data_IF_851488603677
#
_entry.id   IF_851488603677
#
_cell.length_a   1.000
_cell.length_b   1.000
_cell.length_c   1.000
_cell.angle_alpha   90.00
_cell.angle_beta   90.00
_cell.angle_gamma   90.00
#
_symmetry.space_group_name_H-M   'P 1'
#
loop_
_entity.id
_entity.type
_entity.pdbx_description
1 polymer ?
#
# COMPACT_ATOMS: atom_id res chain seq x y z
N UNK A 1 23.82 -30.33 46.12
CA UNK A 1 22.66 -31.16 46.69
C UNK A 1 21.27 -31.25 45.89
N UNK A 2 20.78 -32.55 45.30
CA UNK A 2 19.61 -32.78 44.37
C UNK A 2 18.55 -32.38 44.88
N UNK A 3 17.46 -32.06 43.64
CA UNK A 3 16.15 -33.22 43.87
C UNK A 3 15.53 -33.10 42.34
N UNK A 4 15.09 -34.08 41.78
CA UNK A 4 14.09 -34.33 41.16
C UNK A 4 12.36 -34.19 41.46
N UNK A 5 11.66 -33.74 40.58
CA UNK A 5 10.33 -34.44 40.66
C UNK A 5 9.36 -34.03 38.98
N UNK A 6 9.40 -34.77 38.61
CA UNK A 6 8.10 -35.35 37.97
C UNK A 6 6.58 -34.86 38.12
N UNK A 7 6.10 -35.03 37.19
CA UNK A 7 5.19 -35.95 36.31
C UNK A 7 4.09 -35.19 35.48
N UNK A 8 4.08 -35.53 34.11
CA UNK A 8 2.88 -36.41 34.02
C UNK A 8 1.28 -36.14 33.54
N UNK A 9 0.70 -36.27 32.45
CA UNK A 9 -0.62 -35.83 32.09
C UNK A 9 -0.84 -36.12 30.46
N UNK A 10 -1.22 -37.70 30.41
CA UNK A 10 -1.86 -38.27 29.02
C UNK A 10 -3.36 -38.44 28.95
N UNK A 11 -4.01 -38.12 27.69
CA UNK A 11 -4.92 -38.55 27.32
C UNK A 11 -5.14 -38.78 25.36
N UNK A 12 -5.05 -39.85 25.37
CA UNK A 12 -5.84 -39.89 23.72
C UNK A 12 -7.21 -39.63 23.32
N UNK A 13 -7.69 -39.82 22.35
CA UNK A 13 -8.56 -40.03 21.44
C UNK A 13 -9.18 -40.07 20.10
N UNK A 14 -9.12 -41.48 19.60
CA UNK A 14 -9.12 -41.80 17.76
C UNK A 14 -10.41 -41.82 18.24
N UNK A 15 -11.05 -41.38 17.16
CA UNK A 15 -12.50 -41.53 16.23
C UNK A 15 -12.74 -41.10 14.62
N UNK A 16 -12.36 -41.40 13.53
CA UNK A 16 -13.05 -42.31 12.76
C UNK A 16 -13.86 -41.97 12.09
N UNK A 17 -14.61 -42.60 10.99
CA UNK A 17 -15.18 -43.01 10.04
C UNK A 17 -16.87 -42.24 10.19
N UNK A 18 -17.23 -41.44 8.74
CA UNK A 18 -18.43 -41.17 8.44
C UNK A 18 -17.98 -41.66 6.65
N UNK A 19 -18.13 -42.73 6.22
CA UNK A 19 -18.32 -43.04 4.80
C UNK A 19 -19.72 -43.31 4.64
N UNK A 20 -20.40 -43.82 3.59
CA UNK A 20 -21.86 -43.40 2.68
C UNK A 20 -21.95 -42.33 2.50
N UNK A 21 -22.26 -42.00 1.45
CA UNK A 21 -23.39 -42.81 0.47
C UNK A 21 -22.92 -42.51 -1.44
N UNK A 22 -23.21 -43.45 -2.09
CA UNK A 22 -22.83 -43.63 -3.79
C UNK A 22 -23.89 -43.15 -4.20
N UNK A 23 -24.07 -42.79 -5.39
CA UNK A 23 -25.07 -43.05 -6.76
C UNK A 23 -26.39 -42.00 -6.83
N UNK A 24 -26.57 -41.86 -8.16
CA UNK A 24 -27.69 -41.66 -8.65
C UNK A 24 -27.86 -40.06 -9.08
N UNK A 25 -27.37 -39.38 -10.58
CA UNK A 25 -28.85 -38.18 -10.64
C UNK A 25 -28.11 -37.55 -12.04
N UNK A 26 -27.33 -38.59 -12.75
CA UNK A 26 -26.62 -37.89 -14.36
C UNK A 26 -28.30 -38.26 -15.68
N UNK A 27 -28.96 -37.55 -15.06
CA UNK A 27 -30.44 -36.79 -15.98
C UNK A 27 -31.02 -35.47 -15.90
N UNK A 28 -30.36 -34.70 -16.11
CA UNK A 28 -31.81 -33.14 -15.97
C UNK A 28 -30.44 -32.03 -16.84
N UNK A 29 -29.87 -32.80 -17.76
CA UNK A 29 -29.28 -31.99 -18.70
C UNK A 29 -30.00 -32.64 -20.21
N UNK A 30 -31.42 -31.68 -20.42
CA UNK A 30 -31.96 -31.72 -21.82
C UNK A 30 -33.34 -30.53 -21.95
N UNK A 31 -33.55 -29.97 -20.98
CA UNK A 31 -35.14 -29.43 -21.11
C UNK A 31 -35.24 -28.25 -21.26
N UNK A 32 -34.28 -26.93 -21.12
CA UNK A 32 -34.43 -25.39 -21.12
C UNK A 32 -33.90 -24.62 -22.48
N UNK A 33 -33.90 -24.91 -23.38
CA UNK A 33 -33.62 -24.56 -24.74
C UNK A 33 -34.98 -24.56 -25.95
N UNK A 34 -36.23 -23.37 -25.64
CA UNK A 34 -36.79 -23.43 -26.48
C UNK A 34 -38.23 -22.59 -25.62
N UNK A 35 -37.55 -20.71 -25.77
CA UNK A 35 -38.66 -20.04 -26.11
C UNK A 35 -38.26 -18.15 -26.22
N UNK A 36 -36.82 -18.46 -27.68
CA UNK A 36 -36.81 -17.46 -28.48
C UNK A 36 -38.27 -16.34 -28.68
N UNK A 37 -38.76 -15.10 -27.74
CA UNK A 37 -40.19 -14.61 -28.42
C UNK A 37 -39.85 -13.09 -28.07
N UNK A 38 -39.20 -12.06 -28.31
CA UNK A 38 -39.05 -10.69 -28.33
C UNK A 38 -40.61 -9.91 -27.53
N UNK A 39 -39.47 -9.39 -26.68
CA UNK A 39 -40.28 -8.13 -25.85
C UNK A 39 -39.28 -6.72 -25.77
N UNK A 40 -38.92 -5.97 -26.80
CA UNK A 40 -37.84 -4.98 -26.97
C UNK A 40 -38.75 -3.50 -25.83
N UNK A 41 -37.81 -3.23 -25.29
CA UNK A 41 -38.38 -2.06 -24.55
C UNK A 41 -38.29 -2.14 -23.11
N UNK A 42 -37.06 -2.42 -22.13
CA UNK A 42 -37.04 -1.16 -20.78
C UNK A 42 -35.92 -0.96 -21.64
N UNK A 43 -35.40 0.36 -21.18
CA UNK A 43 -34.28 1.05 -21.20
C UNK A 43 -33.52 0.91 -20.38
N UNK A 44 -32.13 -0.38 -20.61
CA UNK A 44 -31.16 -0.36 -20.00
C UNK A 44 -29.83 0.33 -20.29
N UNK A 45 -29.80 1.55 -19.63
CA UNK A 45 -28.85 2.38 -20.02
C UNK A 45 -27.49 1.60 -18.92
N UNK A 46 -27.06 0.55 -19.60
CA UNK A 46 -25.85 0.18 -19.04
C UNK A 46 -24.44 0.94 -19.57
N UNK A 47 -24.21 2.12 -18.81
CA UNK A 47 -23.23 2.37 -18.69
C UNK A 47 -21.90 1.37 -18.84
N UNK A 48 -22.09 0.77 -20.06
CA UNK A 48 -20.96 -0.23 -20.49
C UNK A 48 -19.27 0.19 -20.16
N UNK A 49 -18.53 0.84 -19.10
CA UNK A 49 -16.97 1.03 -19.79
C UNK A 49 -16.58 -0.13 -20.68
N UNK A 50 -16.49 0.42 -21.60
CA UNK A 50 -15.75 -0.30 -22.68
C UNK A 50 -14.36 -0.32 -22.31
N UNK A 51 -13.84 -1.75 -21.81
CA UNK A 51 -12.76 -1.26 -21.79
C UNK A 51 -11.87 -1.07 -22.94
N UNK A 52 -11.66 0.36 -23.12
CA UNK A 52 -10.90 0.73 -24.04
C UNK A 52 -9.23 -0.19 -23.95
N UNK A 53 -8.94 -1.10 -24.77
CA UNK A 53 -7.40 -1.39 -24.55
C UNK A 53 -6.86 -0.53 -25.49
N UNK A 54 -6.56 0.59 -24.32
CA UNK A 54 -5.21 1.78 -24.21
C UNK A 54 -4.09 1.33 -24.51
N UNK A 55 -3.17 1.34 -25.23
CA UNK A 55 -1.80 1.67 -25.50
C UNK A 55 -1.44 2.53 -24.79
N UNK A 56 -1.86 2.55 -23.43
CA UNK A 56 -1.21 3.95 -22.51
C UNK A 56 0.36 2.70 -21.79
N UNK A 57 1.32 3.65 -22.35
CA UNK A 57 2.06 3.80 -21.86
C UNK A 57 2.63 3.51 -20.30
N UNK A 58 2.89 3.07 -20.12
CA UNK A 58 3.33 2.19 -18.13
C UNK A 58 3.53 3.60 -17.65
N UNK A 59 2.97 4.03 -16.54
CA UNK A 59 3.18 5.13 -15.66
C UNK A 59 4.44 5.45 -14.52
N UNK A 60 5.08 4.22 -14.79
CA UNK A 60 6.24 3.99 -14.57
C UNK A 60 6.89 2.87 -15.04
N UNK A 61 7.78 3.41 -15.80
CA UNK A 61 9.35 2.22 -15.64
C UNK A 61 9.80 1.80 -14.48
N UNK A 62 9.58 0.63 -13.85
CA UNK A 62 10.30 0.51 -13.06
C UNK A 62 11.76 0.33 -13.01
N UNK A 63 12.52 -0.42 -14.33
CA UNK A 63 13.41 -0.46 -14.43
C UNK A 63 14.57 0.63 -14.32
N UNK A 64 14.27 1.98 -14.79
CA UNK A 64 14.65 3.06 -14.91
C UNK A 64 14.36 3.46 -13.38
N UNK A 65 13.35 3.38 -12.88
CA UNK A 65 12.92 4.24 -10.98
C UNK A 65 14.47 2.91 -10.37
N UNK A 66 14.53 1.65 -10.49
CA UNK A 66 15.56 0.59 -9.89
C UNK A 66 17.14 1.35 -9.96
N UNK A 67 17.52 1.65 -11.40
CA UNK A 67 18.78 2.09 -11.53
C UNK A 67 18.58 3.35 -11.04
N UNK A 68 17.68 4.75 -10.88
CA UNK A 68 18.10 5.58 -10.31
C UNK A 68 18.15 5.97 -9.06
N UNK A 69 17.38 5.13 -8.35
CA UNK A 69 17.16 4.91 -6.73
C UNK A 69 18.48 4.26 -6.69
N UNK A 70 18.85 2.80 -7.31
CA UNK A 70 20.44 2.17 -6.94
C UNK A 70 21.91 3.43 -7.18
N UNK A 71 21.70 4.35 -8.08
CA UNK A 71 22.60 4.61 -8.54
C UNK A 71 22.60 6.54 -7.23
N UNK A 72 21.69 6.73 -7.31
CA UNK A 72 21.66 7.59 -6.07
C UNK A 72 21.78 7.37 -4.60
N UNK A 73 21.78 6.26 -4.14
CA UNK A 73 21.61 5.33 -2.78
C UNK A 73 23.34 4.96 -2.61
N UNK A 74 24.33 4.78 -3.51
CA UNK A 74 25.76 4.04 -4.05
C UNK A 74 26.15 4.52 -2.97
N UNK A 75 27.06 3.81 -2.08
CA UNK A 75 28.34 4.55 -0.80
C UNK A 75 27.25 5.16 0.57
N UNK A 76 26.16 4.89 0.48
CA UNK A 76 25.16 5.36 1.63
C UNK A 76 25.39 3.72 2.42
N UNK A 77 25.54 4.30 3.55
CA UNK A 77 25.54 3.10 4.36
C UNK A 77 24.57 2.92 5.51
N UNK A 78 23.61 1.93 5.51
CA UNK A 78 22.42 1.96 6.61
C UNK A 78 22.63 1.79 7.86
N UNK A 79 22.42 2.44 9.33
CA UNK A 79 21.82 2.39 10.16
C UNK A 79 20.83 1.12 10.44
N UNK A 80 20.78 0.54 11.18
CA UNK A 80 19.81 0.01 11.51
C UNK A 80 18.51 0.49 12.72
N UNK A 81 18.99 1.71 12.51
CA UNK A 81 17.64 2.89 13.16
C UNK A 81 16.23 2.54 12.54
N UNK A 82 15.38 3.08 13.72
CA UNK A 82 13.74 3.08 12.83
C UNK A 82 13.98 3.41 11.57
N UNK A 83 12.90 2.68 11.19
CA UNK A 83 12.27 3.29 9.51
C UNK A 83 11.42 4.49 9.27
N UNK A 84 11.78 5.11 8.04
CA UNK A 84 10.93 6.79 8.08
C UNK A 84 9.41 5.78 7.44
N UNK A 85 9.59 4.98 6.10
CA UNK A 85 8.38 4.05 5.93
C UNK A 85 8.32 2.82 6.45
N UNK A 86 6.93 2.82 7.25
CA UNK A 86 6.07 1.42 7.31
C UNK A 86 6.38 0.12 6.50
N UNK A 87 6.68 -0.72 6.75
CA UNK A 87 6.95 -1.67 5.97
C UNK A 87 6.02 -2.38 5.25
N UNK A 88 6.16 -2.66 4.38
CA UNK A 88 5.21 -3.59 3.06
C UNK A 88 4.14 -4.13 3.59
N UNK A 89 4.40 -5.08 4.04
CA UNK A 89 3.25 -6.29 4.67
C UNK A 89 2.23 -5.41 5.54
N UNK A 90 2.80 -4.65 6.45
CA UNK A 90 1.81 -3.41 7.32
C UNK A 90 1.12 -2.63 6.35
N UNK A 91 1.29 -2.05 5.15
CA UNK A 91 1.16 -1.01 4.18
C UNK A 91 -0.24 -1.54 3.49
N UNK A 92 -0.17 -2.74 2.85
CA UNK A 92 -0.85 -3.91 1.64
C UNK A 92 -2.50 -3.72 2.79
N UNK A 93 -2.66 -3.53 4.24
CA UNK A 93 -3.49 -3.67 4.92
C UNK A 93 -4.41 -2.12 4.86
N UNK A 94 -3.87 -0.88 4.48
CA UNK A 94 -4.42 -0.06 3.94
C UNK A 94 -4.53 0.39 2.49
N UNK A 95 -4.64 -0.75 1.56
CA UNK A 95 -4.77 -0.64 0.17
C UNK A 95 -6.43 -0.67 0.43
N UNK A 96 -6.83 -0.01 -1.08
CA UNK A 96 -8.43 0.33 -0.86
C UNK A 96 -9.19 0.92 0.17
N UNK A 97 -8.31 1.61 1.24
CA UNK A 97 -8.88 2.41 2.11
C UNK A 97 -8.97 4.02 1.89
N UNK A 98 -9.51 4.97 1.94
CA UNK A 98 -9.73 6.15 1.16
C UNK A 98 -7.84 6.67 2.25
N UNK A 99 -7.55 6.14 2.99
CA UNK A 99 -6.40 7.23 3.82
C UNK A 99 -5.41 6.70 2.92
N UNK A 100 -5.14 5.42 2.08
CA UNK A 100 -4.23 5.06 1.34
C UNK A 100 -3.79 6.03 0.57
N UNK A 101 -4.41 7.27 -0.75
CA UNK A 101 -4.56 7.90 -1.28
C UNK A 101 -3.47 9.18 -0.68
N UNK A 102 -3.96 9.29 0.67
CA UNK A 102 -3.48 11.03 1.85
C UNK A 102 -2.23 10.01 1.80
N UNK A 103 -1.86 8.95 2.65
CA UNK A 103 0.07 8.52 3.02
C UNK A 103 0.85 8.56 1.73
N UNK A 104 -0.01 7.97 0.53
CA UNK A 104 1.13 8.19 -0.67
C UNK A 104 1.23 10.00 -1.29
N UNK A 105 0.05 10.86 -1.08
CA UNK A 105 0.30 12.02 -1.20
C UNK A 105 1.75 12.38 -0.40
N UNK A 106 1.35 12.51 0.99
CA UNK A 106 2.22 12.74 1.88
C UNK A 106 3.69 12.19 2.05
N UNK A 107 4.16 11.01 1.33
CA UNK A 107 4.98 10.10 1.00
C UNK A 107 6.08 10.88 -0.35
N UNK A 108 4.97 11.28 -1.36
CA UNK A 108 5.50 11.86 -2.49
C UNK A 108 6.04 13.41 -2.09
N UNK A 109 5.32 14.38 -1.10
CA UNK A 109 5.97 15.45 -0.87
C UNK A 109 7.13 15.27 0.19
N UNK A 110 7.25 14.38 1.04
CA UNK A 110 8.52 14.30 2.06
C UNK A 110 9.46 13.58 0.69
N UNK A 111 9.49 12.78 -0.18
CA UNK A 111 10.55 12.51 -0.96
C UNK A 111 11.07 13.38 -2.19
N UNK A 112 9.43 14.43 -2.60
CA UNK A 112 10.23 15.64 -3.34
C UNK A 112 11.30 16.38 -2.53
N UNK A 113 10.94 16.84 -1.11
CA UNK A 113 11.57 17.46 -0.29
C UNK A 113 13.23 16.92 0.13
N UNK A 114 13.25 15.68 0.14
CA UNK A 114 14.07 15.03 0.27
C UNK A 114 15.02 15.16 -1.22
N UNK A 115 14.72 15.13 -2.34
CA UNK A 115 15.65 14.99 -3.38
C UNK A 115 15.75 16.50 -3.60
N UNK A 116 15.12 17.61 -3.52
CA UNK A 116 15.61 18.83 -3.49
C UNK A 116 16.38 19.38 -3.13
N UNK A 117 17.04 18.68 -1.47
CA UNK A 117 17.84 19.35 -1.06
C UNK A 117 19.27 18.26 -1.34
N UNK A 118 18.94 17.48 -2.69
CA UNK A 118 20.36 16.68 -3.05
C UNK A 118 20.11 17.36 -4.41
N UNK A 119 19.79 18.06 -5.29
CA UNK A 119 19.98 18.57 -6.45
C UNK A 119 21.38 18.82 -7.11
N UNK A 120 21.97 18.98 -5.87
CA UNK A 120 23.27 19.49 -6.12
C UNK A 120 24.22 18.76 -6.33
N UNK A 121 24.11 17.48 -6.14
CA UNK A 121 24.95 16.34 -6.03
C UNK A 121 24.74 15.77 -7.08
N UNK A 122 24.22 16.15 -8.29
CA UNK A 122 24.60 15.12 -9.64
C UNK A 122 22.78 15.23 -10.33
N UNK A 123 23.08 14.53 -11.37
CA UNK A 123 22.51 14.88 -12.46
C UNK A 123 20.93 13.21 -12.05
N UNK A 124 21.42 12.62 -11.51
CA UNK A 124 20.88 10.58 -11.23
C UNK A 124 19.70 11.71 -9.85
N UNK A 125 20.29 12.66 -8.87
CA UNK A 125 19.37 12.98 -7.83
C UNK A 125 17.66 14.03 -8.87
N UNK A 126 18.56 14.99 -9.66
CA UNK A 126 17.33 15.62 -10.30
C UNK A 126 16.52 14.54 -11.83
N UNK A 127 17.27 13.74 -12.25
CA UNK A 127 16.25 12.66 -12.85
C UNK A 127 15.11 12.47 -12.16
N UNK A 128 15.57 12.06 -10.96
CA UNK A 128 14.80 10.93 -10.22
C UNK A 128 13.94 12.03 -9.13
N UNK A 129 14.08 13.01 -8.98
CA UNK A 129 12.74 13.89 -8.56
C UNK A 129 12.00 14.10 -9.68
N UNK A 130 12.44 14.48 -11.09
CA UNK A 130 11.61 14.57 -12.04
C UNK A 130 10.61 12.91 -12.45
N UNK A 131 11.22 12.17 -12.45
CA UNK A 131 10.48 10.82 -12.07
C UNK A 131 9.62 10.43 -10.97
N UNK A 132 9.61 11.17 -9.96
CA UNK A 132 8.63 11.14 -8.93
C UNK A 132 7.49 11.93 -9.20
N UNK A 133 7.78 13.01 -9.77
CA UNK A 133 6.91 14.38 -10.09
C UNK A 133 6.00 13.53 -11.28
N UNK A 134 6.51 13.00 -12.04
CA UNK A 134 5.49 11.88 -13.14
C UNK A 134 5.14 11.02 -12.44
N UNK A 135 5.40 10.43 -11.96
CA UNK A 135 4.92 9.35 -10.84
C UNK A 135 4.01 9.76 -9.61
N UNK A 136 3.87 11.29 -9.46
CA UNK A 136 2.53 11.71 -8.34
C UNK A 136 1.66 11.80 -9.47
N UNK A 137 2.08 12.75 -10.54
CA UNK A 137 0.88 12.95 -11.43
C UNK A 137 0.06 11.74 -12.09
N UNK A 138 0.70 10.71 -12.40
CA UNK A 138 -0.03 9.94 -13.19
C UNK A 138 -1.25 9.18 -11.87
N UNK A 139 -0.32 9.08 -10.89
CA UNK A 139 -0.72 7.95 -9.70
C UNK A 139 -1.71 8.59 -9.01
N UNK A 140 -1.73 9.86 -8.75
CA UNK A 140 -2.14 10.57 -7.76
C UNK A 140 -3.66 11.21 -7.84
N UNK A 141 -4.52 11.05 -8.01
CA UNK A 141 -5.58 11.77 -8.18
C UNK A 141 -6.44 11.70 -6.69
N UNK A 142 -6.22 12.89 -6.06
CA UNK A 142 -6.19 12.60 -4.23
C UNK A 142 -8.08 13.04 -4.60
N UNK A 143 -8.60 12.13 -4.42
CA UNK A 143 -9.97 12.60 -3.76
C UNK A 143 -10.90 12.90 -3.57
N UNK A 144 -10.08 13.14 -2.14
CA UNK A 144 -10.95 14.22 -1.27
C UNK A 144 -9.90 14.56 0.17
N UNK A 145 -9.34 16.13 -0.70
CA UNK A 145 -8.19 16.81 -0.52
C UNK A 145 -8.69 16.97 1.51
N UNK A 146 -10.03 17.74 1.50
CA UNK A 146 -10.28 17.62 3.48
C UNK A 146 -10.23 16.63 3.92
N UNK A 147 -10.50 15.22 3.88
CA UNK A 147 -10.03 14.08 4.58
C UNK A 147 -8.98 13.66 4.53
N UNK A 148 -7.62 14.47 4.08
CA UNK A 148 -6.31 14.17 4.28
C UNK A 148 -5.74 15.46 4.69
N UNK A 149 -6.53 16.78 5.00
CA UNK A 149 -6.64 17.58 5.58
C UNK A 149 -6.25 17.25 7.28
N UNK A 150 -8.06 16.85 7.31
CA UNK A 150 -8.53 16.17 9.09
C UNK A 150 -7.39 15.31 9.35
N UNK A 151 -6.67 14.36 8.20
CA UNK A 151 -6.04 12.92 8.76
C UNK A 151 -4.57 13.59 9.17
N UNK A 152 -4.20 14.81 8.77
CA UNK A 152 -2.84 15.55 8.72
C UNK A 152 -3.23 16.23 10.36
N UNK A 153 -3.82 17.12 10.17
CA UNK A 153 -4.41 17.73 11.80
C UNK A 153 -4.38 16.73 12.86
N UNK A 154 -4.59 15.42 12.90
CA UNK A 154 -4.97 14.54 14.01
C UNK A 154 -3.25 14.25 14.10
N UNK A 155 -2.80 13.68 12.96
CA UNK A 155 -0.93 13.38 13.00
C UNK A 155 0.11 14.14 13.69
N UNK A 156 -0.58 15.99 13.12
CA UNK A 156 0.24 16.84 14.61
C UNK A 156 -0.58 16.82 16.08
N UNK A 157 -1.76 16.39 16.20
CA UNK A 157 -2.30 16.82 17.83
C UNK A 157 -1.90 15.26 18.47
N UNK A 158 -2.04 14.37 18.02
CA UNK A 158 -1.61 12.56 18.84
C UNK A 158 -0.51 12.98 19.16
N UNK A 159 -0.17 12.65 20.41
CA UNK A 159 1.51 11.73 20.90
C UNK A 159 1.66 10.52 19.98
N UNK A 160 2.91 10.69 19.33
CA UNK A 160 3.27 9.09 19.09
C UNK A 160 3.48 8.12 20.00
N UNK A 161 2.44 7.15 20.52
CA UNK A 161 3.08 6.12 21.32
C UNK A 161 3.99 5.47 20.56
N UNK A 162 4.50 4.19 21.37
CA UNK A 162 4.91 3.59 20.46
C UNK A 162 4.18 2.16 20.20
N UNK A 163 4.02 1.65 18.93
CA UNK A 163 3.48 0.65 18.98
C UNK A 163 3.67 -0.84 18.85
N UNK A 164 3.65 -1.28 20.02
CA UNK A 164 4.49 -2.09 20.86
C UNK A 164 3.66 -3.33 19.34
N UNK A 165 2.68 -3.29 19.02
CA UNK A 165 2.00 -4.54 17.94
C UNK A 165 1.41 -3.53 16.36
N UNK A 166 1.60 -3.71 15.82
CA UNK A 166 1.38 -3.59 14.35
C UNK A 166 0.46 -4.07 13.96
N UNK A 167 0.33 -5.52 14.70
CA UNK A 167 -0.91 -6.48 13.65
C UNK A 167 -2.84 -5.87 14.41
N UNK A 168 -2.56 -5.40 15.43
CA UNK A 168 -4.17 -4.99 15.87
C UNK A 168 -4.09 -3.35 15.61
N UNK A 169 -3.46 -2.90 15.10
CA UNK A 169 -3.43 -1.24 14.53
C UNK A 169 -4.63 -0.98 13.31
N UNK A 170 -5.33 -0.27 13.66
CA UNK A 170 -6.39 0.27 12.70
C UNK A 170 -6.23 1.09 11.70
N UNK A 171 -6.64 0.99 10.23
CA UNK A 171 -6.11 1.41 9.43
C UNK A 171 -5.77 3.33 9.51
N UNK A 172 -6.96 3.69 10.51
CA UNK A 172 -6.71 4.87 10.77
C UNK A 172 -5.79 5.53 11.10
N UNK A 173 -5.32 4.52 12.42
CA UNK A 173 -4.17 4.75 13.30
C UNK A 173 -2.46 4.48 12.76
N UNK A 174 -3.13 3.81 11.80
CA UNK A 174 -1.67 3.26 10.71
C UNK A 174 -1.76 4.11 9.98
N UNK A 175 -2.31 5.19 9.29
CA UNK A 175 -1.92 6.05 8.62
C UNK A 175 -1.41 7.29 9.44
N UNK A 176 -2.02 7.53 10.23
CA UNK A 176 -1.98 8.81 11.57
C UNK A 176 -0.70 8.20 11.38
N UNK A 177 0.16 7.08 12.05
CA UNK A 177 1.48 7.11 12.57
C UNK A 177 2.53 6.73 11.27
N UNK A 178 2.07 6.63 9.87
CA UNK A 178 2.85 6.73 8.79
C UNK A 178 2.93 8.58 7.92
N UNK A 179 2.01 9.17 8.40
CA UNK A 179 1.79 10.84 8.42
C UNK A 179 2.71 11.01 9.74
N UNK A 180 3.07 11.14 10.65
CA UNK A 180 3.45 11.40 11.67
C UNK A 180 5.09 11.15 11.56
N UNK A 181 5.21 10.07 11.11
CA UNK A 181 6.79 9.40 10.59
C UNK A 181 7.34 10.51 9.82
N UNK A 182 6.18 10.72 8.59
CA UNK A 182 7.23 11.30 7.04
C UNK A 182 7.45 12.73 8.03
N UNK A 183 6.06 13.37 8.69
CA UNK A 183 6.45 15.08 9.23
C UNK A 183 7.61 15.07 10.10
N UNK A 184 7.81 13.95 11.00
CA UNK A 184 8.93 14.21 11.94
C UNK A 184 10.64 14.18 11.10
N UNK A 185 10.45 13.01 10.18
CA UNK A 185 11.49 13.00 9.64
C UNK A 185 11.68 14.08 8.67
N UNK A 186 10.88 14.95 8.15
CA UNK A 186 11.06 16.10 7.13
C UNK A 186 11.72 17.14 8.08
N UNK A 187 11.10 17.28 9.23
CA UNK A 187 11.39 18.58 10.49
C UNK A 187 13.24 17.81 10.21
N UNK A 188 13.36 16.45 10.54
CA UNK A 188 15.16 16.42 10.87
C UNK A 188 15.77 16.54 9.09
N UNK A 189 15.80 17.05 7.95
CA UNK A 189 16.17 16.47 6.67
C UNK A 189 17.12 17.94 6.75
N UNK A 190 16.84 19.19 7.11
CA UNK A 190 17.91 19.92 7.16
C UNK A 190 19.37 20.10 8.07
N UNK A 191 19.00 18.99 9.59
CA UNK A 191 19.78 18.83 10.57
C UNK A 191 20.67 17.71 10.87
N UNK A 192 19.79 16.65 10.16
CA UNK A 192 20.58 15.32 10.44
C UNK A 192 20.66 14.67 9.23
N UNK A 193 21.62 14.57 8.45
CA UNK A 193 22.59 14.02 7.17
C UNK A 193 22.11 12.21 7.24
N UNK A 194 21.65 11.39 8.60
CA UNK A 194 21.51 10.56 8.73
C UNK A 194 20.03 10.25 8.51
N UNK A 195 19.28 10.85 8.37
CA UNK A 195 17.95 11.09 8.43
C UNK A 195 17.78 10.71 6.32
N UNK A 196 18.53 12.13 6.00
CA UNK A 196 18.55 12.34 4.72
C UNK A 196 18.58 11.07 3.55
N UNK A 197 19.86 10.28 4.38
CA UNK A 197 21.01 9.15 3.79
C UNK A 197 19.84 8.17 4.26
N UNK A 198 18.96 7.43 5.30
CA UNK A 198 18.30 6.91 5.55
C UNK A 198 17.29 6.73 4.50
N UNK A 199 16.93 8.05 4.21
CA UNK A 199 15.39 8.56 3.29
C UNK A 199 15.66 8.65 2.02
N UNK A 200 16.89 8.10 1.65
CA UNK A 200 17.25 7.73 -0.16
C UNK A 200 17.40 6.37 0.28
N UNK A 201 17.83 5.27 0.77
CA UNK A 201 18.16 4.07 0.80
C UNK A 201 16.24 3.69 1.19
N UNK A 202 15.37 4.24 2.17
CA UNK A 202 13.89 3.38 1.97
C UNK A 202 13.62 4.15 0.55
N UNK A 203 13.66 5.01 -0.39
CA UNK A 203 13.37 5.22 -1.78
C UNK A 203 12.73 3.91 -1.92
N UNK A 204 13.72 3.05 -2.33
CA UNK A 204 13.27 1.65 -3.11
C UNK A 204 11.72 0.94 -2.90
N UNK A 205 11.38 1.74 -1.64
CA UNK A 205 10.57 0.86 -0.50
C UNK A 205 8.77 2.00 -0.76
N UNK A 206 9.12 2.87 -1.19
CA UNK A 206 7.67 3.98 -1.63
C UNK A 206 7.55 3.20 -2.81
N UNK A 207 8.46 2.10 -3.86
CA UNK A 207 6.99 1.29 -4.75
C UNK A 207 5.93 0.27 -4.17
N UNK A 208 6.60 -0.24 -2.81
CA UNK A 208 5.77 -0.83 -2.52
C UNK A 208 4.24 0.08 -1.74
N UNK A 209 4.26 1.00 -2.22
CA UNK A 209 3.11 2.38 -1.40
C UNK A 209 2.32 2.88 -3.05
N UNK A 210 2.46 1.92 -4.00
CA UNK A 210 2.02 2.15 -5.65
C UNK A 210 0.83 1.04 -5.20
N UNK A 211 -0.28 1.44 -6.06
CA UNK A 211 -1.16 0.48 -5.76
C UNK A 211 -1.46 -0.53 -7.25
N UNK A 212 -1.06 -1.92 -6.91
CA UNK A 212 -1.25 -2.25 -7.77
C UNK A 212 -2.44 -2.29 -8.65
N UNK A 213 -2.16 -2.02 -10.16
CA UNK A 213 -3.19 -1.56 -11.12
C UNK A 213 -4.66 -2.17 -10.58
N UNK A 214 -5.43 -1.01 -10.32
CA UNK A 214 -7.07 -1.36 -9.80
C UNK A 214 -7.32 -0.40 -8.67
N UNK A 215 -6.90 0.62 -8.14
CA UNK A 215 -7.65 1.64 -7.17
C UNK A 215 -8.13 2.79 -8.49
N UNK A 216 -9.56 2.46 -8.24
CA UNK A 216 -10.28 3.81 -8.48
C UNK A 216 -11.05 3.99 -7.39
N UNK A 217 -11.07 5.15 -6.37
CA UNK A 217 -11.18 5.58 -5.25
C UNK A 217 -12.55 6.39 -5.62
N UNK A 218 -13.28 6.17 -5.75
CA UNK A 218 -14.64 6.75 -5.68
C UNK A 218 -15.04 7.83 -3.92
N UNK A 219 -15.01 8.57 -4.10
CA UNK A 219 -15.34 9.61 -3.16
C UNK A 219 -17.51 9.46 -3.40
N UNK A 220 -17.44 8.98 -2.36
CA UNK A 220 -19.33 9.01 -2.72
C UNK A 220 -19.98 10.54 -2.11
N UNK A 221 -20.05 11.51 -2.51
CA UNK A 221 -20.86 12.62 -1.75
C UNK A 221 -21.76 12.10 -0.98
N UNK A 222 -22.00 12.83 0.00
CA UNK A 222 -23.07 12.67 0.93
C UNK A 222 -24.62 13.54 0.59
#
# INVERSE_FOLDING_TARGET
MPEHSSKEGRARTHKSAGMFQHLQGTWLLALLLAAVGQTSATIQQRVGCQKAATTHKPCVDLIQWFNLVRNVGEGIETSDDETILIRAPVLTSLNGTHYYGCILNEAFQFYDKVLEGQQSKGRNYTELRHFLGRLKTCLLRVPCPERCRTLNENAQNMQMKKVDNMRNITSRKLAILQIQKLQRAAEQLNEDVKTQEKAIIELKGLLFYLPNKEVTMKCQPK
#
